data_IF_594275160514
#
_entry.id   IF_594275160514
#
_cell.length_a   1.000
_cell.length_b   1.000
_cell.length_c   1.000
_cell.angle_alpha   90.00
_cell.angle_beta   90.00
_cell.angle_gamma   90.00
#
_symmetry.space_group_name_H-M   'P 1'
#
loop_
_entity.id
_entity.type
_entity.pdbx_description
1 polymer ?
#
# COMPACT_ATOMS: atom_id res chain seq x y z
N UNK A 1 -40.32 -5.97 30.46
CA UNK A 1 -38.86 -6.10 31.39
C UNK A 1 -37.59 -6.43 30.23
N UNK A 2 -36.50 -5.14 30.49
CA UNK A 2 -35.26 -5.57 29.40
C UNK A 2 -34.53 -6.49 29.93
N UNK A 3 -33.65 -7.60 29.51
CA UNK A 3 -32.75 -8.34 29.91
C UNK A 3 -31.40 -7.18 30.11
N UNK A 4 -30.97 -6.87 31.41
CA UNK A 4 -29.60 -6.18 31.05
C UNK A 4 -28.67 -7.09 31.41
N UNK A 5 -27.17 -7.31 31.22
CA UNK A 5 -26.04 -8.00 31.49
C UNK A 5 -25.76 -7.14 33.06
N UNK A 6 -25.88 -7.54 34.20
CA UNK A 6 -25.26 -6.84 35.38
C UNK A 6 -23.63 -6.68 35.57
N UNK A 7 -23.09 -7.62 34.67
CA UNK A 7 -21.54 -6.90 34.37
C UNK A 7 -21.01 -6.05 33.94
N UNK A 8 -21.48 -5.79 32.65
CA UNK A 8 -21.40 -4.83 31.81
C UNK A 8 -22.66 -3.60 31.50
N UNK A 9 -23.52 -3.58 31.93
CA UNK A 9 -24.78 -2.98 31.68
C UNK A 9 -25.36 -2.83 31.05
N UNK A 10 -25.45 -3.40 29.42
CA UNK A 10 -25.84 -3.67 28.65
C UNK A 10 -26.94 -4.09 28.41
N UNK A 11 -27.82 -4.04 27.50
CA UNK A 11 -29.31 -4.60 27.28
C UNK A 11 -28.82 -6.22 26.43
N UNK A 12 -29.67 -6.89 26.40
CA UNK A 12 -29.25 -7.95 25.12
C UNK A 12 -29.43 -7.34 23.64
N UNK A 13 -29.89 -6.89 23.63
CA UNK A 13 -30.10 -5.64 22.23
C UNK A 13 -28.85 -5.16 21.97
N UNK A 14 -28.15 -4.89 22.48
CA UNK A 14 -26.62 -4.28 22.55
C UNK A 14 -25.53 -5.40 22.08
N UNK A 15 -25.75 -6.08 23.05
CA UNK A 15 -25.11 -7.06 22.64
C UNK A 15 -25.34 -8.13 21.58
N UNK A 16 -26.49 -8.02 21.14
CA UNK A 16 -26.41 -8.93 19.59
C UNK A 16 -26.42 -7.91 18.84
N UNK A 17 -26.59 -6.66 18.47
CA UNK A 17 -25.69 -5.54 17.69
C UNK A 17 -24.34 -5.52 17.65
N UNK A 18 -23.73 -5.59 19.13
CA UNK A 18 -22.28 -5.90 18.77
C UNK A 18 -21.46 -6.79 18.24
N UNK A 19 -22.35 -8.33 18.37
CA UNK A 19 -22.04 -9.31 18.25
C UNK A 19 -21.94 -9.20 16.64
N UNK A 20 -23.40 -9.12 15.70
CA UNK A 20 -23.58 -9.04 14.41
C UNK A 20 -22.49 -7.97 13.99
N UNK A 21 -22.15 -6.80 14.55
CA UNK A 21 -20.82 -5.71 14.14
C UNK A 21 -19.86 -6.66 13.76
N UNK A 22 -19.86 -7.49 15.11
CA UNK A 22 -18.38 -8.34 14.85
C UNK A 22 -18.22 -8.87 13.79
N UNK A 23 -19.65 -9.97 13.68
CA UNK A 23 -19.58 -10.77 12.95
C UNK A 23 -19.14 -10.41 11.38
N UNK A 24 -20.19 -9.24 11.03
CA UNK A 24 -20.24 -8.80 10.28
C UNK A 24 -18.72 -8.01 9.21
N UNK A 25 -18.25 -7.16 10.23
CA UNK A 25 -16.33 -7.25 10.19
C UNK A 25 -15.40 -8.30 9.94
N UNK A 26 -16.00 -9.42 10.39
CA UNK A 26 -15.01 -10.65 9.88
C UNK A 26 -15.35 -11.02 8.64
N UNK A 27 -16.58 -10.40 8.03
CA UNK A 27 -16.67 -10.84 6.36
C UNK A 27 -16.20 -9.61 5.41
N UNK A 28 -15.59 -9.12 5.91
CA UNK A 28 -15.24 -8.24 5.23
C UNK A 28 -14.04 -8.02 4.48
N UNK A 29 -14.09 -7.95 2.83
CA UNK A 29 -12.94 -7.74 2.21
C UNK A 29 -11.95 -6.97 2.00
N UNK A 30 -10.52 -7.49 2.47
CA UNK A 30 -9.80 -6.29 2.87
C UNK A 30 -9.11 -6.06 1.38
N UNK A 31 -8.71 -5.04 1.36
CA UNK A 31 -7.97 -4.20 -0.37
C UNK A 31 -7.08 -3.31 0.02
N UNK A 32 -6.16 -3.20 -0.60
CA UNK A 32 -4.73 -2.53 0.02
C UNK A 32 -4.64 -1.01 -0.95
N UNK A 33 -4.79 -0.07 -0.65
CA UNK A 33 -4.45 1.06 -1.58
C UNK A 33 -3.18 1.64 -1.04
N UNK A 34 -2.29 1.33 -2.66
CA UNK A 34 -0.86 1.60 -2.59
C UNK A 34 -0.87 3.06 -2.94
N UNK A 35 -0.29 4.00 -2.53
CA UNK A 35 -0.06 5.20 -2.65
C UNK A 35 1.30 5.97 -2.23
N UNK A 36 0.84 7.14 -2.61
CA UNK A 36 2.55 8.35 -2.69
C UNK A 36 2.70 10.11 -1.70
N UNK A 37 2.86 10.05 -0.76
CA UNK A 37 3.08 11.26 0.06
C UNK A 37 3.16 12.54 -1.40
N UNK A 38 3.75 12.46 -2.14
CA UNK A 38 4.05 13.15 -3.22
C UNK A 38 2.82 13.48 -4.24
N UNK A 39 1.96 12.83 -4.21
CA UNK A 39 0.31 13.35 -4.97
C UNK A 39 0.08 14.38 -4.60
N UNK A 40 0.45 15.24 -5.40
CA UNK A 40 -0.08 16.75 -5.29
C UNK A 40 -1.63 16.70 -4.77
N UNK A 41 -2.44 16.44 -4.95
CA UNK A 41 -3.98 16.02 -4.81
C UNK A 41 -4.39 14.79 -4.82
N UNK A 42 -5.96 14.97 -4.38
CA UNK A 42 -6.68 13.68 -4.07
C UNK A 42 -7.15 12.80 -5.58
N UNK A 43 -6.97 13.48 -6.42
CA UNK A 43 -7.67 13.55 -7.87
C UNK A 43 -6.18 12.71 -8.61
N UNK A 44 -4.91 13.40 -8.42
CA UNK A 44 -3.94 12.60 -8.46
C UNK A 44 -3.55 11.05 -8.39
N UNK A 45 -3.42 11.32 -6.63
CA UNK A 45 -3.92 10.38 -6.15
C UNK A 45 -4.86 8.83 -5.78
N UNK A 46 -5.86 9.17 -6.59
CA UNK A 46 -7.35 8.60 -6.92
C UNK A 46 -6.49 7.99 -8.14
N UNK A 47 -6.46 8.74 -9.33
CA UNK A 47 -5.81 8.25 -10.59
C UNK A 47 -4.64 7.22 -10.60
N UNK A 48 -3.38 7.81 -9.80
CA UNK A 48 -2.25 6.33 -9.92
C UNK A 48 -2.32 5.58 -8.68
N UNK A 49 -2.66 5.62 -7.75
CA UNK A 49 -2.79 4.68 -6.60
C UNK A 49 -3.29 3.21 -7.05
N UNK A 50 -2.26 2.10 -6.66
CA UNK A 50 -3.08 1.20 -7.02
C UNK A 50 -4.20 0.70 -5.47
N UNK A 51 -5.34 -0.16 -6.36
CA UNK A 51 -6.21 -1.00 -5.03
C UNK A 51 -6.12 -2.59 -5.72
N UNK A 52 -5.26 -3.42 -4.92
CA UNK A 52 -5.29 -4.70 -4.71
C UNK A 52 -5.73 -5.46 -3.34
N UNK A 53 -6.47 -6.51 -4.16
CA UNK A 53 -6.17 -7.38 -3.18
C UNK A 53 -5.61 -8.54 -3.35
N UNK A 54 -4.63 -8.55 -2.16
CA UNK A 54 -3.36 -10.07 -1.69
C UNK A 54 -3.71 -10.71 -0.11
N UNK A 55 -3.73 -12.14 -0.11
CA UNK A 55 -3.31 -12.51 0.90
C UNK A 55 -2.09 -12.75 1.95
N UNK A 56 -1.87 -11.46 2.11
CA UNK A 56 -0.73 -10.64 3.06
C UNK A 56 -1.08 -10.03 3.75
N UNK A 57 -0.98 -9.77 5.05
CA UNK A 57 -0.83 -8.97 6.39
C UNK A 57 -0.10 -7.75 5.60
N UNK A 58 -0.54 -6.79 6.20
CA UNK A 58 0.06 -5.53 6.06
C UNK A 58 1.05 -4.91 6.45
N UNK A 59 2.07 -6.10 7.08
CA UNK A 59 3.50 -5.94 7.53
C UNK A 59 4.26 -6.69 6.55
N UNK A 60 3.69 -7.92 5.79
CA UNK A 60 4.24 -8.21 5.08
C UNK A 60 4.37 -8.02 3.70
N UNK A 61 3.57 -7.03 2.84
CA UNK A 61 3.03 -6.22 2.15
C UNK A 61 4.15 -5.16 2.12
N UNK A 62 4.16 -4.36 3.62
CA UNK A 62 5.10 -3.21 3.43
C UNK A 62 6.42 -3.88 2.93
N UNK A 63 6.90 -4.79 3.75
CA UNK A 63 8.27 -5.49 3.47
C UNK A 63 8.77 -5.76 2.57
N UNK A 64 7.42 -6.37 1.43
CA UNK A 64 7.29 -7.01 0.01
C UNK A 64 7.99 -5.66 -0.77
N UNK A 65 6.81 -4.79 -0.74
CA UNK A 65 6.90 -3.34 -1.19
C UNK A 65 8.51 -2.79 -1.18
N UNK A 66 8.78 -2.89 -0.01
CA UNK A 66 9.90 -1.92 -0.28
C UNK A 66 11.24 -3.11 -0.20
N UNK A 67 11.00 -4.39 -0.01
CA UNK A 67 12.16 -5.33 -0.80
C UNK A 67 11.89 -4.77 -2.59
N UNK A 68 11.22 -4.64 -2.99
CA UNK A 68 11.40 -4.23 -4.23
C UNK A 68 11.97 -3.05 -4.72
N UNK A 69 11.65 -2.37 -4.05
CA UNK A 69 12.08 -0.85 -4.11
C UNK A 69 13.69 -0.92 -3.78
N UNK A 70 14.19 -1.83 -2.65
CA UNK A 70 15.49 -1.37 -2.63
C UNK A 70 16.30 -2.24 -3.49
N UNK A 71 15.75 -3.12 -4.27
CA UNK A 71 15.98 -4.25 -5.40
C UNK A 71 16.07 -3.28 -6.66
N UNK A 72 14.91 -2.12 -7.06
CA UNK A 72 15.47 -1.91 -7.81
C UNK A 72 16.84 -0.65 -7.42
N UNK A 73 16.64 0.19 -6.51
CA UNK A 73 17.88 0.77 -6.19
C UNK A 73 19.00 0.43 -6.43
N UNK A 74 19.30 -0.97 -6.01
CA UNK A 74 20.19 -2.37 -6.29
C UNK A 74 20.89 -2.13 -7.89
N UNK A 75 20.03 -2.47 -8.34
CA UNK A 75 20.17 -2.37 -9.76
C UNK A 75 20.21 -1.63 -10.74
N UNK A 76 19.68 -0.60 -10.58
CA UNK A 76 19.21 -0.05 -11.66
C UNK A 76 20.16 1.95 -11.21
N UNK A 77 19.93 1.58 -9.96
CA UNK A 77 20.17 3.09 -8.84
C UNK A 77 19.74 4.47 -9.59
N UNK A 78 20.20 5.47 -8.68
CA UNK A 78 19.42 6.72 -8.91
C UNK A 78 18.69 7.07 -8.17
N UNK A 79 17.98 8.30 -8.18
CA UNK A 79 16.63 9.00 -7.03
C UNK A 79 15.14 9.16 -8.20
N UNK A 80 14.82 7.76 -8.43
CA UNK A 80 13.67 7.23 -8.98
C UNK A 80 12.85 6.02 -8.32
N UNK A 81 12.09 6.13 -8.00
CA UNK A 81 11.09 5.68 -7.61
C UNK A 81 10.25 4.58 -7.98
N UNK A 82 10.08 3.76 -7.95
CA UNK A 82 9.01 2.56 -8.34
C UNK A 82 8.03 3.05 -9.59
N UNK A 83 7.72 3.06 -10.74
CA UNK A 83 6.74 3.35 -10.97
C UNK A 83 5.57 2.34 -10.89
N UNK A 84 3.85 2.67 -10.42
CA UNK A 84 2.99 2.15 -10.01
C UNK A 84 2.71 0.67 -11.00
N UNK A 85 2.69 1.27 -12.29
CA UNK A 85 2.62 -0.18 -12.93
C UNK A 85 3.55 -1.50 -13.01
N UNK A 86 4.65 -1.25 -12.84
CA UNK A 86 5.37 -1.91 -12.73
C UNK A 86 5.90 -2.53 -11.44
N UNK A 87 5.78 -1.63 -9.85
CA UNK A 87 5.07 -2.42 -8.65
C UNK A 87 3.97 -3.54 -9.21
N UNK A 88 2.64 -3.23 -10.02
CA UNK A 88 1.42 -3.77 -9.59
C UNK A 88 2.33 -5.24 -10.55
N UNK A 89 2.68 -5.03 -11.37
CA UNK A 89 3.26 -6.27 -12.54
C UNK A 89 3.83 -7.47 -11.72
N UNK A 90 4.81 -6.56 -10.75
CA UNK A 90 5.64 -7.69 -9.86
C UNK A 90 4.82 -8.10 -8.94
N UNK A 91 3.93 -7.29 -8.23
CA UNK A 91 2.82 -8.08 -7.35
C UNK A 91 2.17 -9.14 -7.94
N UNK A 92 1.83 -8.94 -9.00
CA UNK A 92 0.43 -10.18 -9.82
C UNK A 92 1.30 -11.16 -10.25
N UNK A 93 2.78 -11.12 -10.65
CA UNK A 93 3.49 -12.24 -11.33
C UNK A 93 3.80 -13.11 -9.60
N UNK A 94 4.62 -12.41 -8.47
CA UNK A 94 5.24 -13.11 -7.88
C UNK A 94 4.45 -13.67 -6.95
N UNK A 95 3.19 -12.52 -6.13
CA UNK A 95 2.39 -12.65 -5.17
C UNK A 95 1.44 -12.73 -5.11
N UNK A 96 1.11 -13.13 -5.98
CA UNK A 96 -0.45 -13.24 -6.68
C UNK A 96 -1.50 -12.44 -6.48
N UNK A 97 -0.77 -11.11 -6.58
CA UNK A 97 -1.87 -9.76 -6.31
C UNK A 97 -3.18 -9.53 -7.22
N UNK A 98 -4.06 -9.12 -6.94
CA UNK A 98 -5.01 -9.30 -8.09
C UNK A 98 -4.99 -7.35 -8.13
N UNK A 99 -5.11 -7.03 -9.35
CA UNK A 99 -5.86 -5.52 -9.52
C UNK A 99 -7.32 -5.15 -9.08
N UNK A 100 -7.92 -4.41 -8.16
CA UNK A 100 -9.16 -4.47 -7.86
C UNK A 100 -9.73 -3.01 -8.43
N UNK A 101 -8.86 -2.01 -8.37
CA UNK A 101 -9.59 -0.77 -9.04
C UNK A 101 -10.58 -0.73 -9.17
N UNK A 102 -10.75 -1.13 -10.60
CA UNK A 102 -12.36 -1.41 -11.79
C UNK A 102 -13.25 -1.40 -10.37
N UNK A 103 -13.43 -2.51 -9.83
CA UNK A 103 -14.52 -3.23 -8.92
C UNK A 103 -14.75 -2.24 -7.90
N UNK A 104 -14.11 -1.91 -6.87
CA UNK A 104 -13.58 -1.13 -6.18
C UNK A 104 -13.46 0.55 -5.87
N UNK A 105 -13.54 0.94 -7.55
CA UNK A 105 -13.31 2.73 -7.71
C UNK A 105 -14.02 3.86 -6.63
N UNK A 106 -15.57 3.16 -6.30
CA UNK A 106 -16.39 3.77 -4.98
C UNK A 106 -15.02 4.21 -4.22
N UNK A 107 -14.71 3.55 -3.21
CA UNK A 107 -13.38 3.57 -2.22
C UNK A 107 -12.73 4.77 -2.77
N UNK A 108 -12.30 5.11 -3.69
CA UNK A 108 -11.18 5.89 -3.79
C UNK A 108 -11.65 7.58 -3.07
N UNK A 109 -12.70 7.90 -3.33
CA UNK A 109 -13.39 8.88 -2.93
C UNK A 109 -13.62 9.02 -1.28
N UNK A 110 -13.45 7.65 -0.85
CA UNK A 110 -13.50 7.77 0.60
C UNK A 110 -12.10 7.75 1.35
N UNK A 111 -11.42 7.52 0.97
CA UNK A 111 -9.98 7.02 1.46
C UNK A 111 -9.08 8.00 0.63
N UNK A 112 -9.27 9.18 0.12
CA UNK A 112 -8.54 10.00 0.02
C UNK A 112 -8.02 10.97 0.68
N UNK A 113 -8.94 11.34 1.47
CA UNK A 113 -8.42 12.39 2.60
C UNK A 113 -8.14 11.48 4.13
N UNK A 114 -6.96 11.89 4.39
CA UNK A 114 -6.19 10.96 5.46
C UNK A 114 -6.86 11.39 7.31
N UNK A 115 -7.87 12.16 7.47
CA UNK A 115 -8.66 12.54 8.83
C UNK A 115 -9.48 11.49 8.54
N UNK A 116 -9.86 10.85 8.07
CA UNK A 116 -11.17 9.58 8.17
C UNK A 116 -10.59 8.25 8.60
N UNK A 117 -9.50 8.49 8.07
CA UNK A 117 -8.54 6.93 8.75
C UNK A 117 -7.99 6.65 9.87
N UNK A 118 -8.15 5.35 10.50
CA UNK A 118 -7.31 5.22 12.31
C UNK A 118 -6.35 4.41 11.28
N UNK A 119 -5.30 5.75 12.21
CA UNK A 119 -3.93 5.17 11.70
C UNK A 119 -2.89 3.51 12.32
N UNK A 120 -2.50 2.92 11.47
CA UNK A 120 -2.44 1.70 12.50
C UNK A 120 -0.62 1.52 12.71
N UNK A 121 0.02 2.76 12.11
CA UNK A 121 1.31 2.93 12.01
C UNK A 121 2.04 4.24 11.31
N UNK A 122 3.07 4.36 11.25
CA UNK A 122 3.85 5.27 10.63
C UNK A 122 3.51 5.43 8.72
N UNK A 123 3.05 4.21 8.55
CA UNK A 123 3.19 4.23 6.78
C UNK A 123 1.42 3.19 6.59
N UNK A 124 0.92 2.84 7.03
CA UNK A 124 -0.42 2.59 7.07
C UNK A 124 -1.84 3.56 7.84
N UNK A 125 -3.01 3.40 7.25
CA UNK A 125 -4.12 3.88 7.62
C UNK A 125 -5.17 2.81 6.77
N UNK A 126 -6.21 2.85 7.92
CA UNK A 126 -7.22 1.55 7.62
C UNK A 126 -8.28 2.36 7.93
N UNK A 127 -9.02 2.10 6.70
CA UNK A 127 -10.37 2.72 6.75
C UNK A 127 -11.65 2.04 6.40
N UNK A 128 -12.26 1.11 7.53
CA UNK A 128 -13.47 1.24 7.58
C UNK A 128 -15.14 1.19 6.95
N UNK A 129 -15.19 0.56 5.80
CA UNK A 129 -16.23 1.54 4.88
C UNK A 129 -17.22 -0.29 4.88
N UNK A 130 -18.43 -0.09 4.72
CA UNK A 130 -19.86 -0.80 5.08
C UNK A 130 -19.33 -2.10 4.96
N UNK A 131 -18.61 -2.75 3.46
CA UNK A 131 -18.45 -4.18 3.11
C UNK A 131 -17.05 -4.49 3.09
N UNK A 132 -16.39 -3.04 2.98
CA UNK A 132 -14.65 -3.71 2.75
C UNK A 132 -13.73 -2.82 3.65
N UNK A 133 -13.10 -3.06 4.23
CA UNK A 133 -12.07 -2.51 5.09
C UNK A 133 -10.21 -2.47 3.66
N UNK A 134 -10.33 -1.05 3.88
CA UNK A 134 -9.48 -0.41 2.59
C UNK A 134 -8.23 -0.01 3.87
N UNK A 135 -6.67 -0.88 3.74
CA UNK A 135 -5.67 -0.19 4.32
C UNK A 135 -4.69 0.45 3.38
N UNK A 136 -4.64 1.71 3.21
CA UNK A 136 -3.52 2.85 2.65
C UNK A 136 -2.44 2.22 3.21
N UNK A 137 -1.27 1.88 2.25
CA UNK A 137 0.32 1.77 2.45
C UNK A 137 1.07 3.45 1.72
N UNK A 138 1.13 4.02 2.54
CA UNK A 138 2.37 5.23 2.07
C UNK A 138 3.74 4.41 1.24
N UNK A 139 3.90 4.93 -0.18
CA UNK A 139 5.23 3.90 -0.28
C UNK A 139 6.24 5.18 -0.04
N UNK A 140 6.10 6.42 0.42
CA UNK A 140 7.43 7.12 0.49
C UNK A 140 7.56 7.06 2.06
N UNK A 141 6.89 6.73 3.11
CA UNK A 141 7.01 6.45 4.61
C UNK A 141 6.86 4.98 4.61
N UNK A 142 6.64 4.21 3.96
CA UNK A 142 7.31 3.03 3.84
C UNK A 142 8.87 2.54 4.22
N UNK A 143 9.13 3.31 2.52
CA UNK A 143 10.78 3.53 2.66
C UNK A 143 11.38 3.74 3.81
N UNK A 144 10.95 4.87 4.00
CA UNK A 144 11.53 5.83 5.37
C UNK A 144 11.68 5.20 6.69
N UNK A 145 10.51 4.28 6.83
CA UNK A 145 10.98 3.48 7.74
C UNK A 145 11.62 2.30 7.78
N UNK A 146 11.51 1.94 6.48
CA UNK A 146 12.84 0.66 6.64
C UNK A 146 14.44 0.59 5.60
N UNK A 147 14.52 2.17 5.08
CA UNK A 147 15.81 2.26 4.81
C UNK A 147 17.05 2.31 6.03
N UNK A 148 16.74 2.30 7.25
CA UNK A 148 17.82 2.38 7.96
C UNK A 148 18.22 1.50 8.39
N UNK A 149 17.58 0.50 10.06
CA UNK A 149 18.60 -0.42 10.36
C UNK A 149 17.89 -1.80 9.44
N UNK A 150 16.57 -1.75 8.91
CA UNK A 150 16.04 -3.18 7.96
C UNK A 150 16.87 -3.50 6.56
N UNK A 151 17.28 -2.50 6.44
CA UNK A 151 17.64 -1.95 4.56
C UNK A 151 18.52 -3.36 4.53
N UNK A 152 19.52 -3.88 4.97
CA UNK A 152 20.41 -5.05 4.75
C UNK A 152 19.30 -6.60 4.87
N UNK A 153 18.51 -6.03 6.14
CA UNK A 153 18.17 -7.54 6.33
C UNK A 153 17.17 -8.00 5.10
N UNK A 154 15.97 -7.08 5.01
CA UNK A 154 15.07 -6.60 3.94
C UNK A 154 15.44 -7.40 2.57
N UNK A 155 16.85 -6.03 2.11
CA UNK A 155 17.70 -6.47 0.89
C UNK A 155 17.86 -8.24 0.00
N UNK A 156 18.94 -8.57 1.77
CA UNK A 156 18.94 -9.91 1.92
C UNK A 156 18.25 -10.98 1.37
N UNK A 157 16.89 -10.66 1.99
CA UNK A 157 15.42 -11.55 1.98
C UNK A 157 14.98 -11.60 0.94
N UNK A 158 15.07 -10.48 -0.17
CA UNK A 158 14.25 -10.32 -1.77
C UNK A 158 15.68 -10.76 -2.98
N UNK A 159 16.61 -10.27 -2.51
CA UNK A 159 18.01 -11.31 -3.62
C UNK A 159 17.65 -12.00 -3.95
N UNK A 160 16.39 -13.06 -4.24
CA UNK A 160 16.23 -14.23 -4.53
C UNK A 160 16.22 -14.54 -5.92
N UNK A 161 16.37 -13.37 -7.13
CA UNK A 161 17.03 -13.37 -8.34
C UNK A 161 15.04 -13.32 -9.27
N UNK A 162 14.01 -13.82 -9.15
CA UNK A 162 13.11 -13.74 -9.58
C UNK A 162 12.03 -12.14 -9.61
N UNK A 163 12.50 -11.16 -8.21
CA UNK A 163 12.24 -10.07 -8.71
C UNK A 163 13.39 -9.11 -9.36
N UNK A 164 14.08 -9.41 -9.68
CA UNK A 164 15.52 -9.01 -10.05
C UNK A 164 15.06 -9.40 -11.89
N UNK A 165 14.72 -10.30 -12.39
CA UNK A 165 14.26 -10.72 -13.42
C UNK A 165 13.63 -9.94 -14.30
N UNK A 166 12.29 -9.55 -13.39
CA UNK A 166 11.47 -8.49 -13.68
C UNK A 166 11.78 -7.02 -13.86
N UNK A 167 12.62 -6.64 -12.69
CA UNK A 167 13.00 -5.44 -12.26
C UNK A 167 14.18 -5.23 -13.70
N UNK A 168 14.62 -6.14 -13.71
CA UNK A 168 16.11 -5.65 -15.42
C UNK A 168 15.10 -5.73 -16.51
N UNK A 169 14.11 -6.44 -16.68
CA UNK A 169 13.00 -6.37 -17.87
C UNK A 169 12.63 -4.58 -18.32
N UNK A 170 12.66 -3.82 -16.98
CA UNK A 170 12.49 -2.37 -17.62
C UNK A 170 13.51 -1.39 -17.45
N UNK A 171 14.39 -1.96 -17.25
CA UNK A 171 15.67 -1.62 -17.06
C UNK A 171 16.15 -0.31 -17.49
N UNK A 172 15.80 -0.18 -18.89
CA UNK A 172 16.05 0.84 -20.16
C UNK A 172 14.94 2.02 -19.70
N UNK A 173 13.82 1.32 -19.37
CA UNK A 173 13.18 2.51 -19.00
C UNK A 173 13.68 3.55 -18.11
N UNK A 174 14.01 3.18 -16.71
CA UNK A 174 14.51 3.38 -15.77
C UNK A 174 15.74 4.66 -15.93
N UNK A 175 16.51 3.69 -16.84
CA UNK A 175 17.58 3.89 -17.30
C UNK A 175 17.42 5.91 -18.12
N UNK A 176 16.39 5.49 -18.95
CA UNK A 176 16.20 7.11 -19.61
C UNK A 176 15.51 8.47 -18.32
N UNK A 177 14.39 7.30 -17.68
CA UNK A 177 13.61 8.55 -16.89
C UNK A 177 15.04 8.81 -15.87
N UNK A 178 16.44 8.28 -15.10
CA UNK A 178 17.43 8.71 -14.82
C UNK A 178 17.71 9.87 -15.43
N UNK A 179 18.13 10.07 -16.78
CA UNK A 179 18.79 10.93 -17.60
C UNK A 179 17.78 11.81 -17.65
N UNK A 180 16.46 12.04 -17.87
CA UNK A 180 15.59 12.49 -17.81
C UNK A 180 15.44 13.86 -16.98
N UNK A 181 15.71 13.03 -15.71
CA UNK A 181 15.30 13.81 -14.53
C UNK A 181 17.20 14.48 -14.43
N UNK A 182 17.97 14.07 -14.64
CA UNK A 182 19.37 14.70 -14.53
C UNK A 182 19.62 16.05 -15.26
N UNK A 183 19.30 15.95 -16.67
CA UNK A 183 18.86 17.09 -17.59
C UNK A 183 17.87 17.91 -16.88
N UNK A 184 16.85 17.80 -16.37
CA UNK A 184 15.90 18.81 -16.19
C UNK A 184 16.79 19.55 -14.73
N UNK A 185 17.66 18.43 -13.66
CA UNK A 185 18.33 19.39 -12.77
C UNK A 185 18.92 20.44 -13.20
N UNK A 186 19.51 19.68 -14.29
CA UNK A 186 20.78 21.00 -15.03
C UNK A 186 19.95 22.41 -15.20
N UNK A 187 19.23 22.36 -16.27
CA UNK A 187 18.01 23.41 -16.68
C UNK A 187 17.93 24.07 -15.69
N UNK A 188 17.59 23.56 -14.11
CA UNK A 188 16.75 24.35 -13.00
C UNK A 188 18.14 24.95 -12.53
N UNK A 189 19.10 24.11 -12.66
CA UNK A 189 20.41 25.56 -12.06
C UNK A 189 20.96 26.73 -13.12
N UNK A 190 20.98 26.53 -14.30
CA UNK A 190 21.00 27.35 -15.14
C UNK A 190 20.62 28.80 -15.23
#
# INVERSE_FOLDING_TARGET
>A
MSLINKQTGQTAREILEEMNKKEKNNLKKRIYRIDHYYFDDSKASNRECLLIEIDKTVEELSEIIVGIEFRLDELVGGNIEIQFNHLLEILEKLFEAKNVKEEYNYVLQKTDLEHDGEEINYYATKYDLDNVEVIKIDLYFNWEYNCGNRYKEILAKYSNGDIDKLLLSFKEEYERLNEEFRENLDKINE
#
